data_IF_666032610875
#
_entry.id   IF_666032610875
#
_cell.length_a   1.000
_cell.length_b   1.000
_cell.length_c   1.000
_cell.angle_alpha   90.00
_cell.angle_beta   90.00
_cell.angle_gamma   90.00
#
_symmetry.space_group_name_H-M   'P 1'
#
loop_
_entity.id
_entity.type
_entity.pdbx_description
1 polymer ?
#
# COMPACT_ATOMS: atom_id res chain seq x y z
N UNK A 1 -18.54 0.95 -21.89
CA UNK A 1 -18.55 0.33 -22.97
C UNK A 1 -17.52 -0.56 -23.55
N UNK A 2 -16.20 -0.16 -23.22
CA UNK A 2 -15.11 -0.64 -23.56
C UNK A 2 -14.04 -1.56 -22.91
N UNK A 3 -14.62 -2.09 -21.45
CA UNK A 3 -14.22 -3.09 -20.69
C UNK A 3 -16.13 -3.73 -20.43
N UNK A 4 -16.60 -3.77 -21.35
CA UNK A 4 -18.01 -4.55 -20.84
C UNK A 4 -18.75 -3.92 -20.19
N UNK A 5 -18.97 -3.17 -19.63
CA UNK A 5 -20.22 -1.55 -18.88
C UNK A 5 -19.68 -1.75 -17.59
N UNK A 6 -20.33 -1.12 -16.82
CA UNK A 6 -20.37 -1.19 -15.37
C UNK A 6 -20.97 -2.22 -14.54
N UNK A 7 -20.29 -2.76 -13.78
CA UNK A 7 -20.28 -4.06 -12.84
C UNK A 7 -20.81 -3.32 -11.24
N UNK A 8 -20.68 -2.22 -11.01
CA UNK A 8 -21.32 -1.89 -9.61
C UNK A 8 -21.48 -0.44 -9.67
N UNK A 9 -22.66 -0.10 -9.24
CA UNK A 9 -23.64 1.85 -9.66
C UNK A 9 -22.33 2.31 -8.23
N UNK A 10 -21.64 2.04 -7.62
CA UNK A 10 -21.29 2.50 -6.84
C UNK A 10 -19.45 2.29 -6.44
N UNK A 11 -18.63 2.86 -6.55
CA UNK A 11 -17.05 2.80 -5.48
C UNK A 11 -17.09 3.80 -4.98
N UNK A 12 -16.53 2.56 -4.13
CA UNK A 12 -15.69 3.44 -2.49
C UNK A 12 -14.93 4.15 -2.66
N UNK A 13 -14.12 5.14 -2.17
CA UNK A 13 -12.98 5.51 -2.36
C UNK A 13 -11.96 5.92 -0.75
N UNK A 14 -10.88 5.76 -0.48
CA UNK A 14 -9.87 6.16 0.43
C UNK A 14 -9.65 7.47 -0.40
N UNK A 15 -8.85 8.50 1.01
CA UNK A 15 -8.10 9.93 0.52
C UNK A 15 -6.42 10.01 0.89
N UNK A 16 -5.85 10.31 0.20
CA UNK A 16 -4.21 9.75 0.34
C UNK A 16 -3.65 11.79 0.85
N UNK A 17 -3.47 11.55 2.38
CA UNK A 17 -3.09 12.52 3.17
C UNK A 17 -3.11 12.83 4.40
N UNK A 18 -2.30 14.04 4.75
CA UNK A 18 -1.56 13.52 6.59
C UNK A 18 -3.16 13.79 7.26
N UNK A 19 -4.28 13.55 6.70
CA UNK A 19 -5.60 13.90 7.81
C UNK A 19 -6.83 13.03 7.42
N UNK A 20 -6.46 11.43 8.20
CA UNK A 20 -7.26 10.70 8.17
C UNK A 20 -8.50 10.69 8.49
N UNK A 21 -8.69 11.74 9.59
CA UNK A 21 -9.55 12.10 10.23
C UNK A 21 -10.66 13.12 9.39
N UNK A 22 -10.27 14.23 8.96
CA UNK A 22 -10.98 14.84 7.82
C UNK A 22 -11.38 13.42 6.84
N UNK A 23 -10.75 13.22 6.18
CA UNK A 23 -11.43 12.31 5.12
C UNK A 23 -12.48 11.13 5.64
N UNK A 24 -12.33 10.68 6.74
CA UNK A 24 -13.87 10.37 7.42
C UNK A 24 -14.94 11.10 7.60
N UNK A 25 -14.87 12.43 7.94
CA UNK A 25 -15.67 13.37 8.25
C UNK A 25 -16.16 13.48 6.58
N UNK A 26 -15.52 13.53 5.52
CA UNK A 26 -15.68 13.76 4.16
C UNK A 26 -16.52 12.54 3.75
N UNK A 27 -16.42 11.20 4.56
CA UNK A 27 -17.32 10.18 3.90
C UNK A 27 -16.56 8.93 3.05
N UNK A 28 -15.04 9.45 3.09
CA UNK A 28 -13.82 8.20 2.93
C UNK A 28 -14.20 7.24 3.26
N UNK A 29 -13.81 5.61 3.20
CA UNK A 29 -13.68 4.60 3.70
C UNK A 29 -12.40 4.56 4.23
N UNK A 30 -11.29 5.22 4.20
CA UNK A 30 -10.23 5.21 4.39
C UNK A 30 -9.12 6.32 4.39
N UNK A 31 -8.21 6.29 4.69
CA UNK A 31 -6.90 7.59 4.96
C UNK A 31 -5.45 6.70 4.81
N UNK A 32 -4.69 7.20 3.22
CA UNK A 32 -3.45 6.90 3.47
C UNK A 32 -2.52 8.00 4.08
N UNK A 33 -1.93 7.62 4.63
CA UNK A 33 -0.70 8.80 5.06
C UNK A 33 0.79 8.69 4.67
N UNK A 34 1.65 9.42 4.37
CA UNK A 34 2.73 9.39 3.96
C UNK A 34 3.69 9.13 5.46
N UNK A 35 4.56 8.41 5.41
CA UNK A 35 6.25 8.40 6.43
C UNK A 35 6.45 9.80 6.19
N UNK A 36 7.09 9.82 7.61
CA UNK A 36 7.69 11.05 7.64
C UNK A 36 9.18 10.74 7.85
N UNK A 37 9.53 9.45 8.33
CA UNK A 37 11.02 9.62 8.58
C UNK A 37 11.46 8.34 7.87
N UNK A 38 12.64 7.53 8.39
CA UNK A 38 13.57 6.79 7.24
C UNK A 38 14.39 5.86 8.13
N UNK A 39 15.56 4.81 7.14
CA UNK A 39 16.41 4.20 7.86
C UNK A 39 17.45 5.47 8.61
N UNK A 40 17.49 6.21 8.18
CA UNK A 40 18.62 7.38 8.51
C UNK A 40 18.33 7.63 10.24
N UNK A 41 16.69 7.49 10.73
CA UNK A 41 16.20 7.97 11.85
C UNK A 41 16.16 7.24 12.58
N UNK A 42 16.70 5.62 12.41
CA UNK A 42 16.77 4.33 13.07
C UNK A 42 15.46 3.92 13.80
N UNK A 43 15.15 3.59 15.28
CA UNK A 43 14.50 3.13 16.13
C UNK A 43 13.29 4.19 16.42
N UNK A 44 14.25 5.55 16.51
CA UNK A 44 13.47 6.86 17.01
C UNK A 44 12.21 6.84 16.24
N UNK A 45 12.74 7.20 14.37
CA UNK A 45 11.62 7.20 13.28
C UNK A 45 10.52 6.18 13.46
N UNK A 46 11.13 4.94 13.84
CA UNK A 46 9.37 4.01 13.74
C UNK A 46 8.45 4.28 14.63
N UNK A 47 9.63 4.29 15.98
CA UNK A 47 8.47 5.12 16.98
C UNK A 47 7.72 6.32 16.10
N UNK A 48 8.02 7.46 16.06
CA UNK A 48 7.20 8.66 15.65
C UNK A 48 6.26 8.36 14.58
N UNK A 49 6.62 7.50 13.41
CA UNK A 49 5.54 6.90 12.41
C UNK A 49 4.53 6.30 13.28
N UNK A 50 4.77 5.01 13.90
CA UNK A 50 3.98 4.29 14.62
C UNK A 50 3.06 5.10 15.74
N UNK A 51 3.63 6.03 16.30
CA UNK A 51 2.65 7.35 17.54
C UNK A 51 1.92 7.80 16.15
N UNK A 52 2.34 8.25 14.93
CA UNK A 52 1.36 9.35 14.28
C UNK A 52 0.26 8.02 13.91
N UNK A 53 0.68 6.93 13.45
CA UNK A 53 -0.50 5.73 13.25
C UNK A 53 -1.39 5.70 14.38
N UNK A 54 -1.13 5.78 15.54
CA UNK A 54 -2.04 5.35 16.68
C UNK A 54 -2.98 6.92 17.24
N UNK A 55 -2.24 7.93 16.84
CA UNK A 55 -3.12 9.37 16.61
C UNK A 55 -4.10 9.26 16.09
N UNK A 56 -3.77 8.69 14.66
CA UNK A 56 -4.87 8.62 13.66
C UNK A 56 -6.04 7.46 13.62
N UNK A 57 -5.36 6.15 14.43
CA UNK A 57 -6.47 5.43 14.99
C UNK A 57 -7.31 5.70 16.36
N UNK A 58 -6.89 6.62 17.30
CA UNK A 58 -8.04 6.92 17.94
C UNK A 58 -9.15 8.59 17.62
N UNK A 59 -8.55 8.70 16.66
CA UNK A 59 -8.99 10.28 15.90
C UNK A 59 -10.35 9.64 14.94
N UNK A 60 -9.92 8.44 14.66
CA UNK A 60 -10.58 7.54 13.09
C UNK A 60 -11.78 6.32 13.63
N UNK A 61 -11.08 5.76 14.67
CA UNK A 61 -11.85 4.38 15.44
C UNK A 61 -11.59 3.20 14.50
N UNK A 62 -11.79 1.89 14.92
CA UNK A 62 -11.45 1.08 14.57
C UNK A 62 -11.64 0.63 13.36
N UNK A 63 -13.07 1.02 12.52
CA UNK A 63 -13.63 0.39 11.57
C UNK A 63 -12.84 1.21 9.60
N UNK A 64 -12.20 2.57 10.65
CA UNK A 64 -11.65 3.18 9.51
C UNK A 64 -10.37 2.74 8.90
N UNK A 65 -10.32 1.95 7.78
CA UNK A 65 -9.02 1.82 7.38
C UNK A 65 -8.21 2.96 7.21
N UNK A 66 -6.88 2.81 7.33
CA UNK A 66 -5.54 3.49 8.03
C UNK A 66 -4.62 2.63 6.95
N UNK A 67 -3.57 3.50 6.29
CA UNK A 67 -2.23 3.02 5.15
C UNK A 67 -1.25 3.62 5.54
N UNK A 68 -0.11 3.39 5.20
CA UNK A 68 1.22 4.03 5.34
C UNK A 68 1.75 4.19 3.64
N UNK A 69 1.99 5.15 3.43
CA UNK A 69 2.72 5.38 2.03
C UNK A 69 4.25 5.68 2.93
N UNK A 70 4.85 4.56 1.82
CA UNK A 70 6.73 5.45 2.38
C UNK A 70 7.53 5.50 1.02
N UNK A 71 6.33 5.84 -0.42
CA UNK A 71 7.15 6.00 -1.31
C UNK A 71 8.57 5.86 -1.79
N UNK A 72 8.86 4.49 -1.83
CA UNK A 72 9.96 3.93 -2.07
C UNK A 72 11.27 4.03 -0.57
N UNK A 73 10.93 5.03 0.25
CA UNK A 73 12.27 5.52 1.10
C UNK A 73 12.81 4.73 2.48
N UNK A 74 12.65 3.34 2.58
CA UNK A 74 13.02 2.34 2.76
C UNK A 74 13.72 1.38 2.72
N UNK A 75 14.27 0.92 3.60
CA UNK A 75 14.87 -0.36 3.16
C UNK A 75 14.28 -1.74 3.95
N UNK A 76 14.28 -2.88 3.26
CA UNK A 76 13.93 -4.49 4.51
C UNK A 76 13.44 -4.21 5.60
N UNK A 77 15.12 -4.00 6.43
CA UNK A 77 14.38 -4.00 7.83
C UNK A 77 13.92 -2.87 8.79
N UNK A 78 13.82 -1.77 7.97
CA UNK A 78 13.05 -0.72 8.44
C UNK A 78 11.90 -0.68 8.19
N UNK A 79 11.19 -1.15 7.25
CA UNK A 79 10.01 -1.28 6.20
C UNK A 79 9.31 -2.60 7.30
N UNK A 80 10.27 -3.79 7.57
CA UNK A 80 9.90 -4.92 8.35
C UNK A 80 9.64 -4.26 9.49
N UNK A 81 10.05 -3.34 10.48
CA UNK A 81 10.23 -3.26 11.93
C UNK A 81 9.00 -1.98 12.23
N UNK A 82 8.92 -1.00 11.29
CA UNK A 82 7.61 -0.24 11.23
C UNK A 82 6.63 -1.02 10.72
N UNK A 83 6.25 -2.30 10.06
CA UNK A 83 5.51 -2.54 9.95
C UNK A 83 4.80 -3.37 11.35
N UNK A 84 6.04 -3.76 12.51
CA UNK A 84 5.62 -4.65 13.37
C UNK A 84 5.12 -4.02 14.11
N UNK A 85 5.79 -2.61 14.48
CA UNK A 85 5.53 -1.14 15.51
C UNK A 85 4.12 -0.74 14.79
N UNK A 86 3.02 -0.90 14.13
CA UNK A 86 2.22 -0.33 13.27
C UNK A 86 1.58 -1.32 13.42
N UNK A 87 0.97 -3.19 13.69
CA UNK A 87 -0.01 -4.25 13.70
C UNK A 87 -0.35 -3.51 15.01
N UNK A 88 -0.21 -3.10 15.96
CA UNK A 88 -1.32 -3.04 16.96
C UNK A 88 -2.43 -1.77 16.71
N UNK A 89 -1.95 -1.33 15.53
CA UNK A 89 -3.27 -0.27 15.31
C UNK A 89 -4.03 -0.51 13.76
N UNK A 90 -4.01 -1.68 13.56
CA UNK A 90 -4.98 -2.34 12.85
C UNK A 90 -5.04 -1.57 10.94
N UNK A 91 -3.45 -1.52 10.74
CA UNK A 91 -2.93 -0.98 9.66
C UNK A 91 -3.33 -1.79 8.44
N UNK A 92 -4.05 -1.32 7.58
CA UNK A 92 -4.67 -1.95 6.01
C UNK A 92 -3.88 -2.42 5.21
N UNK A 93 -2.54 -1.46 5.16
CA UNK A 93 -1.51 -2.06 4.37
C UNK A 93 -0.31 -1.20 4.33
N UNK A 94 0.86 -1.34 4.25
CA UNK A 94 1.81 -0.78 4.21
C UNK A 94 2.58 -0.65 2.59
N UNK A 95 2.59 0.44 1.67
CA UNK A 95 2.49 0.93 0.81
C UNK A 95 4.44 1.64 0.15
N UNK A 96 4.66 0.99 -1.26
CA UNK A 96 5.63 1.40 -1.45
C UNK A 96 6.84 1.62 -0.69
N UNK A 97 7.61 0.82 0.18
CA UNK A 97 8.39 0.42 0.96
C UNK A 97 9.35 0.24 0.55
N UNK A 98 10.07 0.00 -0.52
CA UNK A 98 10.81 0.15 -1.04
C UNK A 98 11.38 0.44 -2.95
N UNK A 99 12.32 0.57 -3.25
CA UNK A 99 12.55 1.16 -5.08
C UNK A 99 11.57 -0.40 -5.79
N UNK A 100 11.15 -0.24 -7.13
CA UNK A 100 10.49 -1.40 -7.77
C UNK A 100 11.23 -2.16 -8.10
N UNK A 101 12.53 -2.15 -8.02
CA UNK A 101 13.58 -3.12 -9.02
C UNK A 101 13.77 -4.32 -7.32
N UNK A 102 13.51 -3.72 -6.53
CA UNK A 102 13.73 -4.55 -5.07
C UNK A 102 13.18 -5.50 -5.09
N UNK A 103 12.62 -6.28 -6.21
CA UNK A 103 11.57 -7.84 -5.91
C UNK A 103 11.74 -8.88 -4.91
N UNK A 104 13.39 -9.30 -4.78
CA UNK A 104 13.68 -10.27 -3.57
C UNK A 104 13.13 -9.33 -1.96
N UNK A 105 13.29 -7.99 -2.01
CA UNK A 105 12.87 -7.25 -0.95
C UNK A 105 11.78 -7.36 -0.57
N UNK A 106 10.56 -6.90 -1.50
CA UNK A 106 9.14 -7.04 -1.40
C UNK A 106 8.93 -8.88 -1.02
N UNK A 107 9.85 -9.38 -2.00
CA UNK A 107 9.45 -10.91 -1.06
C UNK A 107 9.91 -10.86 0.27
N UNK A 108 10.89 -11.17 0.67
CA UNK A 108 11.35 -10.89 2.18
C UNK A 108 10.39 -9.71 2.89
N UNK A 109 10.10 -8.64 2.76
CA UNK A 109 8.58 -7.81 3.50
C UNK A 109 8.24 -8.50 4.29
N UNK A 110 7.36 -8.65 2.35
CA UNK A 110 5.91 -9.76 2.86
C UNK A 110 5.90 -11.25 3.82
N UNK A 111 7.25 -11.59 3.42
CA UNK A 111 7.44 -12.72 4.44
C UNK A 111 7.02 -12.43 5.76
N UNK A 112 8.05 -11.62 6.15
CA UNK A 112 7.80 -10.96 7.52
C UNK A 112 6.96 -9.69 7.84
N UNK A 113 5.77 -9.48 7.23
CA UNK A 113 4.99 -8.71 7.66
C UNK A 113 3.84 -9.39 8.55
N UNK A 114 3.49 -8.50 9.42
CA UNK A 114 2.46 -8.84 10.82
C UNK A 114 1.47 -9.93 9.80
N UNK A 115 0.91 -10.71 10.61
CA UNK A 115 -0.48 -11.63 9.82
C UNK A 115 -1.45 -10.13 9.95
N UNK A 116 -2.32 -9.71 9.18
CA UNK A 116 -3.47 -9.09 8.47
C UNK A 116 -2.92 -7.71 8.62
N UNK A 117 -1.78 -7.50 8.26
CA UNK A 117 -1.14 -6.47 7.30
C UNK A 117 -1.07 -6.30 5.98
N UNK A 118 -1.52 -6.04 4.98
CA UNK A 118 -1.40 -6.07 3.62
C UNK A 118 0.21 -5.28 2.98
N UNK A 119 0.73 -5.79 2.06
CA UNK A 119 2.06 -5.00 1.52
C UNK A 119 1.54 -5.00 0.21
N UNK A 120 1.63 -3.71 -0.32
CA UNK A 120 1.13 -3.13 -1.91
C UNK A 120 2.40 -2.20 -2.40
N UNK A 121 2.11 -2.52 -3.58
CA UNK A 121 3.20 -1.54 -4.80
C UNK A 121 2.71 -1.55 -6.26
N UNK A 122 3.14 -0.69 -6.88
CA UNK A 122 3.07 -0.97 -8.46
C UNK A 122 3.49 0.18 -9.16
N UNK A 123 3.00 1.42 -7.90
CA UNK A 123 2.58 2.92 -8.90
C UNK A 123 3.93 3.38 -9.86
N UNK A 124 4.94 3.11 -9.32
CA UNK A 124 6.00 3.36 -10.27
C UNK A 124 6.54 2.07 -11.37
N UNK A 125 5.62 0.75 -11.33
CA UNK A 125 6.29 0.02 -12.10
C UNK A 125 5.76 0.59 -13.29
N UNK A 126 6.60 -0.10 -14.48
CA UNK A 126 6.62 0.77 -15.91
C UNK A 126 5.85 0.17 -16.90
N UNK A 127 5.66 -1.45 -16.44
CA UNK A 127 5.64 -2.53 -18.13
C UNK A 127 4.63 -3.90 -17.57
N UNK A 128 3.94 -3.95 -18.20
CA UNK A 128 3.32 -5.41 -18.24
C UNK A 128 4.22 -6.48 -17.44
N UNK A 129 5.76 -6.38 -17.87
CA UNK A 129 6.80 -7.89 -17.53
C UNK A 129 7.06 -7.26 -15.86
N UNK A 130 7.27 -5.70 -15.85
CA UNK A 130 7.95 -5.63 -14.34
C UNK A 130 6.59 -6.07 -13.24
N UNK A 131 5.10 -6.11 -13.82
CA UNK A 131 4.01 -6.21 -12.91
C UNK A 131 4.10 -7.96 -12.85
N UNK A 132 4.29 -8.14 -13.74
CA UNK A 132 4.49 -10.33 -14.16
C UNK A 132 5.58 -10.39 -12.66
N UNK A 133 6.60 -10.26 -12.55
CA UNK A 133 7.51 -10.12 -11.67
C UNK A 133 7.29 -9.73 -10.34
N UNK A 134 6.71 -8.47 -10.26
CA UNK A 134 6.12 -8.10 -8.86
C UNK A 134 4.99 -9.24 -8.14
N UNK A 135 3.99 -9.49 -9.29
CA UNK A 135 3.23 -10.28 -8.65
C UNK A 135 4.07 -11.74 -8.17
N UNK A 136 5.12 -12.32 -8.61
CA UNK A 136 5.57 -13.43 -7.63
C UNK A 136 6.39 -13.08 -6.73
N UNK A 137 6.28 -12.11 -6.28
CA UNK A 137 6.68 -11.64 -4.74
C UNK A 137 5.61 -11.83 -3.60
N UNK A 138 4.58 -12.14 -3.82
CA UNK A 138 3.78 -12.49 -3.24
C UNK A 138 2.87 -11.38 -2.26
N UNK A 139 3.07 -9.91 -2.91
CA UNK A 139 2.60 -8.61 -2.15
C UNK A 139 1.20 -9.28 -2.78
N UNK A 140 0.30 -8.19 -1.63
CA UNK A 140 -1.15 -8.23 -1.60
C UNK A 140 -2.02 -8.04 -2.71
N UNK A 141 -1.35 -6.31 -2.97
CA UNK A 141 -1.92 -5.41 -4.00
C UNK A 141 -1.21 -5.33 -4.99
N UNK A 142 -1.39 -4.88 -6.33
CA UNK A 142 -0.76 -4.02 -7.17
C UNK A 142 -1.64 -3.02 -7.70
N UNK A 143 -0.78 -2.23 -7.44
CA UNK A 143 -1.48 -0.46 -7.78
C UNK A 143 -0.68 -0.01 -9.57
N UNK A 144 -1.19 -0.40 -9.96
CA UNK A 144 -0.66 -0.08 -11.61
C UNK A 144 -1.31 1.69 -11.38
N UNK A 145 -0.57 2.57 -11.79
CA UNK A 145 -0.58 3.76 -12.71
C UNK A 145 -1.29 3.64 -14.08
N UNK A 146 -2.19 3.91 -14.60
CA UNK A 146 -2.28 3.55 -16.25
C UNK A 146 -1.74 4.74 -16.97
N UNK A 147 -0.89 5.44 -16.60
CA UNK A 147 0.12 6.88 -17.40
C UNK A 147 1.66 5.69 -17.54
N UNK A 148 1.50 4.92 -16.13
CA UNK A 148 2.97 4.84 -16.19
C UNK A 148 3.27 3.12 -16.56
N UNK A 149 2.16 1.86 -16.58
CA UNK A 149 1.86 0.54 -16.78
C UNK A 149 1.80 0.95 -18.15
N UNK A 150 1.31 1.81 -19.17
CA UNK A 150 1.43 1.61 -20.56
C UNK A 150 0.36 1.77 -21.08
N UNK A 151 -0.80 2.36 -20.33
CA UNK A 151 -1.73 2.44 -20.61
C UNK A 151 -3.16 1.02 -20.46
N UNK A 152 -4.50 1.53 -20.47
CA UNK A 152 -5.46 0.97 -20.26
C UNK A 152 -5.99 -0.54 -20.58
N UNK A 153 -4.81 -1.15 -21.68
CA UNK A 153 -4.59 -2.23 -22.22
C UNK A 153 -4.31 -3.16 -21.21
N UNK A 154 -2.93 -2.30 -20.85
CA UNK A 154 -1.64 -2.95 -19.89
C UNK A 154 -2.46 -3.15 -18.43
N UNK A 155 -3.07 -1.98 -18.06
CA UNK A 155 -4.07 -2.10 -16.97
C UNK A 155 -4.28 -3.50 -16.92
N UNK A 156 -5.87 -3.65 -17.73
CA UNK A 156 -6.12 -5.12 -17.80
C UNK A 156 -5.56 -6.05 -17.94
N UNK A 157 -4.73 -6.68 -18.42
CA UNK A 157 -3.73 -7.44 -18.26
C UNK A 157 -3.14 -7.55 -16.89
N UNK A 158 -2.98 -6.96 -15.94
CA UNK A 158 -2.35 -6.41 -14.81
C UNK A 158 -3.28 -6.83 -13.94
N UNK A 159 -4.62 -6.58 -14.21
CA UNK A 159 -5.73 -7.06 -13.18
C UNK A 159 -6.29 -8.46 -13.29
N UNK A 160 -5.86 -8.83 -14.73
CA UNK A 160 -5.98 -10.64 -14.95
C UNK A 160 -4.98 -11.34 -14.21
N UNK A 161 -3.66 -10.76 -14.17
CA UNK A 161 -2.54 -11.78 -13.26
C UNK A 161 -2.93 -11.76 -11.72
N UNK A 162 -2.69 -9.97 -11.44
CA UNK A 162 -3.62 -10.31 -9.64
C UNK A 162 -4.81 -11.18 -9.70
N UNK A 163 -5.88 -10.95 -10.29
CA UNK A 163 -6.93 -12.09 -10.10
C UNK A 163 -6.18 -13.84 -10.26
N UNK A 164 -5.37 -14.03 -11.20
CA UNK A 164 -5.08 -15.34 -11.34
C UNK A 164 -4.20 -15.99 -10.18
N UNK A 165 -3.52 -15.07 -9.01
CA UNK A 165 -2.66 -15.26 -7.98
C UNK A 165 -2.96 -15.20 -6.44
N UNK A 166 -4.43 -14.83 -6.38
CA UNK A 166 -5.80 -14.21 -5.72
C UNK A 166 -5.05 -12.84 -4.81
N UNK A 167 -4.26 -11.95 -5.67
CA UNK A 167 -4.15 -10.74 -5.41
C UNK A 167 -5.25 -9.40 -5.75
N UNK A 168 -4.71 -8.44 -5.45
CA UNK A 168 -6.00 -6.95 -5.50
C UNK A 168 -5.31 -6.50 -6.48
#
# INVERSE_FOLDING_TARGET
>A
KLLGGAVRDEIQFYATGARPDLAKEMGFIGGKMPTHWGPHDGDAGIRKDAAMVADMREKCGEDFWLMLDCWMSQDVNYATKLAHACAPYNLKWIEECLPPQQYEGYRELKRNAPVGMMVTSGEHHGTLQSFRTLSETGIDIMQPDVGWCGGLTTLVEIAAIAKSRGQL
#
